data_IF_508627433248
#
_entry.id   IF_508627433248
#
_cell.length_a   1.000
_cell.length_b   1.000
_cell.length_c   1.000
_cell.angle_alpha   90.00
_cell.angle_beta   90.00
_cell.angle_gamma   90.00
#
_symmetry.space_group_name_H-M   'P 1'
#
loop_
_entity.id
_entity.type
_entity.pdbx_description
1 polymer ?
#
# COMPACT_ATOMS: atom_id res chain seq x y z
N UNK A 1 24.50 8.34 -20.45
CA UNK A 1 23.73 7.49 -19.08
C UNK A 1 24.24 6.38 -19.84
N UNK A 2 25.22 5.79 -18.68
CA UNK A 2 25.97 5.00 -18.64
C UNK A 2 25.55 3.32 -18.04
N UNK A 3 25.61 2.49 -19.12
CA UNK A 3 24.48 1.06 -18.30
C UNK A 3 25.72 0.16 -18.77
N UNK A 4 25.47 -0.57 -17.12
CA UNK A 4 26.29 -2.27 -16.92
C UNK A 4 25.25 -3.26 -17.25
N UNK A 5 25.84 -4.02 -18.15
CA UNK A 5 24.91 -5.49 -18.59
C UNK A 5 25.63 -6.69 -17.63
N UNK A 6 25.38 -6.84 -17.35
CA UNK A 6 26.01 -8.62 -16.67
C UNK A 6 25.00 -9.46 -16.35
N UNK A 7 26.01 -10.37 -17.43
CA UNK A 7 25.13 -11.70 -18.07
C UNK A 7 26.09 -12.78 -18.64
N UNK A 8 25.57 -14.13 -17.96
CA UNK A 8 26.83 -15.04 -18.06
C UNK A 8 27.26 -15.76 -19.79
N UNK A 9 25.94 -15.31 -20.29
CA UNK A 9 25.57 -15.61 -21.68
C UNK A 9 26.28 -14.26 -22.87
N UNK A 10 26.84 -15.00 -22.97
CA UNK A 10 27.41 -14.00 -24.21
C UNK A 10 26.75 -13.35 -25.25
N UNK A 11 25.89 -14.31 -25.82
CA UNK A 11 24.66 -13.93 -26.72
C UNK A 11 23.82 -13.22 -26.15
N UNK A 12 23.45 -13.27 -25.05
CA UNK A 12 22.25 -12.69 -24.11
C UNK A 12 22.85 -10.76 -24.09
N UNK A 13 24.48 -11.03 -23.60
CA UNK A 13 24.61 -9.31 -23.27
C UNK A 13 24.73 -8.91 -25.00
N UNK A 14 24.96 -9.57 -25.99
CA UNK A 14 25.58 -9.42 -27.49
C UNK A 14 24.30 -8.56 -27.70
N UNK A 15 23.17 -9.47 -27.92
CA UNK A 15 21.33 -8.91 -28.12
C UNK A 15 21.11 -7.57 -27.27
N UNK A 16 21.59 -7.89 -26.11
CA UNK A 16 20.74 -6.70 -24.95
C UNK A 16 21.85 -5.32 -25.52
N UNK A 17 22.94 -5.25 -25.33
CA UNK A 17 23.82 -4.07 -26.07
C UNK A 17 23.26 -3.99 -27.24
N UNK A 18 23.15 -4.26 -28.09
CA UNK A 18 22.87 -3.91 -29.72
C UNK A 18 21.28 -3.02 -29.70
N UNK A 19 19.92 -4.15 -28.63
CA UNK A 19 18.94 -3.29 -28.77
C UNK A 19 18.86 -2.01 -27.73
N UNK A 20 20.11 -2.00 -26.87
CA UNK A 20 20.39 -0.13 -26.20
C UNK A 20 20.85 0.22 -27.08
N UNK A 21 21.75 0.12 -27.55
CA UNK A 21 22.24 0.46 -28.77
C UNK A 21 21.42 1.76 -30.02
N UNK A 22 20.83 0.47 -30.79
CA UNK A 22 19.48 0.86 -31.32
C UNK A 22 18.41 1.81 -30.76
N UNK A 23 18.69 2.09 -29.83
CA UNK A 23 17.57 3.09 -28.70
C UNK A 23 18.26 4.27 -28.70
N UNK A 24 19.90 4.20 -28.70
CA UNK A 24 20.32 5.98 -28.31
C UNK A 24 20.93 5.56 -27.07
N UNK A 25 21.55 4.30 -26.49
CA UNK A 25 22.23 4.44 -25.48
C UNK A 25 23.39 3.87 -26.39
N UNK A 26 24.63 4.92 -25.47
CA UNK A 26 25.98 5.01 -26.45
C UNK A 26 27.06 4.41 -25.27
N UNK A 27 26.89 4.60 -23.75
CA UNK A 27 28.00 4.16 -23.09
C UNK A 27 27.77 2.94 -22.52
N UNK A 28 28.06 1.89 -22.85
CA UNK A 28 27.32 0.46 -22.82
C UNK A 28 29.11 -0.53 -22.18
N UNK A 29 29.01 -0.53 -20.96
CA UNK A 29 30.09 -1.50 -20.02
C UNK A 29 29.30 -3.16 -20.11
N UNK A 30 29.98 -4.19 -20.51
CA UNK A 30 29.17 -5.39 -20.31
C UNK A 30 30.62 -6.41 -19.53
N UNK A 31 29.85 -7.22 -18.05
CA UNK A 31 30.62 -8.31 -17.78
C UNK A 31 30.23 -9.48 -17.58
N UNK A 32 30.92 -10.59 -18.10
CA UNK A 32 30.31 -12.10 -18.27
C UNK A 32 30.50 -12.63 -16.49
N UNK A 33 30.76 -11.90 -15.83
CA UNK A 33 30.74 -12.33 -14.45
C UNK A 33 30.75 -11.41 -13.42
N UNK A 34 29.63 -11.52 -12.54
CA UNK A 34 28.92 -10.72 -10.96
C UNK A 34 30.09 -10.32 -10.65
N UNK A 35 31.22 -10.84 -10.29
CA UNK A 35 32.24 -9.99 -9.49
C UNK A 35 32.94 -9.11 -10.39
N UNK A 36 33.35 -9.19 -11.66
CA UNK A 36 33.62 -7.92 -12.15
C UNK A 36 32.84 -6.83 -12.28
N UNK A 37 31.43 -7.36 -12.70
CA UNK A 37 30.77 -5.98 -12.19
C UNK A 37 30.47 -5.26 -11.05
N UNK A 38 30.74 -6.15 -9.94
CA UNK A 38 30.88 -5.31 -8.33
C UNK A 38 32.45 -4.63 -8.16
N UNK A 39 33.47 -4.98 -9.09
CA UNK A 39 34.39 -4.27 -8.90
C UNK A 39 34.34 -3.00 -9.52
N UNK A 40 33.46 -2.91 -10.11
CA UNK A 40 33.47 -1.80 -11.48
C UNK A 40 32.62 -1.11 -10.55
N UNK A 41 31.82 -1.42 -9.48
CA UNK A 41 30.56 -0.70 -9.03
C UNK A 41 31.23 -0.14 -7.66
N UNK A 42 32.52 -0.66 -6.71
CA UNK A 42 32.96 -0.35 -6.15
C UNK A 42 34.04 0.90 -6.21
N UNK A 43 34.45 0.93 -7.31
CA UNK A 43 35.05 2.01 -7.73
C UNK A 43 34.39 3.38 -7.90
N UNK A 44 34.83 4.14 -7.05
CA UNK A 44 33.83 5.64 -6.66
C UNK A 44 34.46 6.61 -8.31
N UNK A 45 35.24 5.98 -8.73
CA UNK A 45 35.64 7.16 -10.20
C UNK A 45 34.54 6.77 -11.32
N UNK A 46 33.98 5.92 -11.54
CA UNK A 46 33.00 5.03 -12.76
C UNK A 46 32.03 4.86 -11.67
N UNK A 47 31.12 5.79 -12.70
CA UNK A 47 29.71 6.58 -12.13
C UNK A 47 28.73 5.58 -13.38
N UNK A 48 27.82 4.06 -12.53
CA UNK A 48 27.08 3.77 -13.23
C UNK A 48 25.59 3.92 -13.15
N UNK A 49 24.75 4.45 -14.15
CA UNK A 49 23.16 5.13 -13.84
C UNK A 49 22.60 3.87 -13.80
N UNK A 50 22.60 2.64 -14.50
CA UNK A 50 21.55 1.62 -14.29
C UNK A 50 22.66 0.06 -14.84
N UNK A 51 21.72 -1.07 -14.44
CA UNK A 51 22.22 -1.63 -13.86
C UNK A 51 21.23 -3.00 -14.66
N UNK A 52 21.55 -3.79 -15.78
CA UNK A 52 20.62 -5.31 -16.46
C UNK A 52 21.55 -5.97 -15.69
N UNK A 53 20.70 -7.13 -14.63
CA UNK A 53 21.51 -8.11 -13.71
C UNK A 53 21.00 -9.44 -14.56
N UNK A 54 21.19 -10.62 -15.20
CA UNK A 54 20.80 -11.58 -15.07
C UNK A 54 20.53 -12.45 -13.64
N UNK A 55 19.87 -13.24 -13.80
CA UNK A 55 19.34 -13.69 -11.94
C UNK A 55 20.15 -15.47 -12.09
N UNK A 56 20.70 -16.05 -13.02
CA UNK A 56 20.85 -17.11 -13.27
C UNK A 56 22.36 -16.67 -14.38
N UNK A 57 23.73 -16.69 -12.77
CA UNK A 57 24.69 -17.08 -13.56
C UNK A 57 25.48 -17.75 -12.46
N UNK A 58 27.20 -18.05 -12.72
CA UNK A 58 27.71 -19.28 -12.08
C UNK A 58 28.30 -18.07 -11.33
N UNK A 59 28.24 -19.00 -10.11
CA UNK A 59 29.51 -18.71 -9.20
C UNK A 59 28.60 -17.46 -8.28
N UNK A 60 28.39 -16.26 -8.56
CA UNK A 60 27.38 -15.35 -8.09
C UNK A 60 26.41 -15.49 -8.48
N UNK A 61 24.97 -15.82 -8.03
CA UNK A 61 23.52 -15.80 -8.35
C UNK A 61 23.34 -14.18 -8.62
N UNK A 62 22.34 -13.87 -9.68
CA UNK A 62 22.11 -12.36 -9.27
C UNK A 62 21.28 -11.81 -7.53
N UNK A 63 20.98 -13.03 -6.64
CA UNK A 63 19.92 -12.24 -5.93
C UNK A 63 21.07 -12.24 -4.93
N UNK A 64 22.31 -12.95 -5.11
CA UNK A 64 23.35 -12.14 -4.07
C UNK A 64 24.54 -10.99 -4.96
N UNK A 65 24.54 -10.68 -6.00
CA UNK A 65 24.28 -9.72 -6.62
C UNK A 65 23.55 -8.73 -5.91
N UNK A 66 22.34 -8.52 -5.86
CA UNK A 66 21.15 -7.97 -5.48
C UNK A 66 21.59 -7.69 -4.14
N UNK A 67 22.08 -8.35 -3.50
CA UNK A 67 22.32 -7.82 -1.79
C UNK A 67 23.87 -7.35 -1.99
N UNK A 68 25.11 -7.53 -2.57
CA UNK A 68 26.01 -6.71 -2.84
C UNK A 68 25.75 -5.36 -3.55
N UNK A 69 24.80 -5.06 -4.45
CA UNK A 69 24.32 -4.19 -4.64
C UNK A 69 23.85 -2.79 -3.76
N UNK A 70 23.05 -3.27 -2.97
CA UNK A 70 22.37 -2.80 -1.37
C UNK A 70 23.32 -2.67 -0.53
N UNK A 71 24.22 -3.67 -0.07
CA UNK A 71 25.46 -3.61 0.61
C UNK A 71 26.62 -2.48 0.12
N UNK A 72 27.11 -1.88 -0.89
CA UNK A 72 28.08 -0.74 -1.07
C UNK A 72 26.90 0.41 -1.64
N UNK A 73 25.49 0.06 -1.23
CA UNK A 73 24.64 1.79 -1.11
C UNK A 73 24.59 1.87 -2.60
N UNK A 74 24.96 0.89 -3.88
CA UNK A 74 24.01 1.72 -4.98
C UNK A 74 23.30 1.87 -5.44
N UNK A 75 23.01 3.75 -6.00
CA UNK A 75 22.23 4.58 -6.25
C UNK A 75 21.59 4.73 -7.38
N UNK A 76 21.95 4.21 -8.47
CA UNK A 76 21.69 3.86 -9.79
C UNK A 76 20.11 2.65 -9.76
N UNK A 77 19.18 2.91 -10.99
CA UNK A 77 18.79 1.69 -11.73
C UNK A 77 19.04 0.16 -11.51
N UNK A 78 18.23 -0.30 -11.44
CA UNK A 78 17.93 -2.03 -11.74
C UNK A 78 16.82 -2.08 -12.51
N UNK A 79 17.68 -2.80 -13.50
CA UNK A 79 16.54 -3.72 -14.28
C UNK A 79 16.92 -5.39 -14.01
N UNK A 80 15.93 -6.39 -13.52
CA UNK A 80 16.16 -7.48 -13.47
C UNK A 80 15.85 -8.86 -14.88
N UNK A 81 16.95 -9.10 -14.82
CA UNK A 81 16.68 -10.23 -16.54
C UNK A 81 16.72 -11.29 -16.37
N UNK A 82 15.60 -11.94 -16.97
CA UNK A 82 15.82 -13.53 -16.93
C UNK A 82 15.16 -14.56 -17.68
N UNK A 83 15.65 -15.70 -17.92
CA UNK A 83 13.99 -16.83 -18.43
C UNK A 83 13.52 -17.81 -17.39
N UNK A 84 13.57 -17.60 -16.22
CA UNK A 84 12.66 -17.86 -15.16
C UNK A 84 11.48 -17.78 -15.10
N UNK A 85 10.58 -18.17 -14.37
CA UNK A 85 9.56 -18.15 -13.76
C UNK A 85 8.92 -16.73 -13.21
N UNK A 86 7.68 -16.36 -13.44
CA UNK A 86 7.58 -14.82 -13.52
C UNK A 86 7.16 -14.72 -11.88
N UNK A 87 7.38 -15.77 -10.87
CA UNK A 87 7.35 -15.67 -9.55
C UNK A 87 8.57 -15.36 -8.91
N UNK A 88 9.60 -16.15 -9.50
CA UNK A 88 11.24 -15.83 -8.91
C UNK A 88 11.69 -14.61 -9.25
N UNK A 89 10.79 -13.79 -9.75
CA UNK A 89 11.42 -12.69 -10.77
C UNK A 89 10.94 -11.91 -9.94
N UNK A 90 9.70 -11.89 -9.46
CA UNK A 90 8.81 -11.18 -8.70
C UNK A 90 9.46 -11.20 -6.87
N UNK A 91 10.15 -12.22 -6.69
CA UNK A 91 11.09 -12.51 -5.19
C UNK A 91 11.80 -11.79 -5.20
N UNK A 92 12.36 -11.67 -6.02
CA UNK A 92 13.89 -11.10 -6.19
C UNK A 92 13.91 -9.50 -6.26
N UNK A 93 12.76 -9.17 -7.56
CA UNK A 93 12.46 -7.53 -7.34
C UNK A 93 11.88 -7.07 -5.63
N UNK A 94 11.08 -7.99 -5.28
CA UNK A 94 10.73 -7.49 -4.16
C UNK A 94 11.37 -7.73 -2.95
N UNK A 95 12.70 -8.38 -3.31
CA UNK A 95 13.84 -8.05 -2.31
C UNK A 95 14.54 -7.36 -2.47
N UNK A 96 14.78 -6.96 -3.56
CA UNK A 96 16.02 -5.75 -4.18
C UNK A 96 15.11 -4.44 -3.56
N UNK A 97 13.99 -4.04 -3.66
CA UNK A 97 13.21 -2.62 -3.53
C UNK A 97 12.92 -2.96 -1.74
N UNK A 98 12.97 -4.23 -0.96
CA UNK A 98 13.29 -4.13 0.85
C UNK A 98 14.67 -3.81 0.73
N UNK A 99 15.53 -4.39 -0.07
CA UNK A 99 16.80 -3.15 0.41
C UNK A 99 17.12 -2.38 -0.39
N UNK A 100 15.86 -1.49 -0.27
CA UNK A 100 15.99 -0.13 -0.58
C UNK A 100 16.82 0.82 -2.27
N UNK A 101 16.44 -0.20 -2.79
CA UNK A 101 16.95 -0.59 -4.43
C UNK A 101 16.52 0.06 -5.38
N UNK A 102 16.71 0.85 -6.50
CA UNK A 102 15.71 1.38 -7.47
C UNK A 102 15.65 0.69 -8.77
N UNK A 103 14.38 -0.72 -8.37
CA UNK A 103 14.33 -1.41 -9.44
C UNK A 103 13.54 -0.44 -10.49
N UNK A 104 14.08 -0.52 -11.54
CA UNK A 104 13.17 0.35 -12.78
C UNK A 104 12.02 -1.07 -13.66
N UNK A 105 12.62 -2.18 -13.82
CA UNK A 105 11.48 -3.26 -13.94
C UNK A 105 12.24 -4.51 -14.60
N UNK A 106 11.48 -5.10 -14.73
CA UNK A 106 11.97 -6.71 -14.83
C UNK A 106 11.98 -7.01 -16.20
N UNK A 107 12.57 -7.82 -16.84
CA UNK A 107 12.52 -8.58 -18.49
C UNK A 107 13.13 -9.83 -18.73
N UNK A 108 12.02 -10.55 -19.09
CA UNK A 108 11.79 -11.86 -19.66
C UNK A 108 12.60 -11.75 -21.04
N UNK A 109 13.66 -13.15 -20.68
CA UNK A 109 14.50 -13.30 -21.92
C UNK A 109 13.63 -14.63 -22.56
N UNK A 110 13.66 -14.40 -24.10
CA UNK A 110 14.43 -13.05 -24.76
C UNK A 110 13.54 -11.76 -25.09
N UNK A 111 14.15 -10.66 -24.23
CA UNK A 111 13.62 -9.41 -24.18
C UNK A 111 13.57 -8.91 -25.66
N UNK A 112 12.23 -8.31 -25.54
CA UNK A 112 12.13 -7.77 -27.09
C UNK A 112 12.81 -5.66 -26.89
N UNK A 113 12.95 -5.61 -28.14
CA UNK A 113 13.21 -4.07 -28.07
C UNK A 113 12.42 -3.13 -27.11
N UNK A 114 10.92 -3.41 -27.94
CA UNK A 114 9.74 -2.68 -27.12
C UNK A 114 9.23 -2.43 -25.43
N UNK A 115 9.59 -3.73 -24.85
CA UNK A 115 10.00 -3.65 -23.89
C UNK A 115 11.03 -3.23 -23.00
N UNK A 116 11.94 -2.82 -23.66
CA UNK A 116 13.23 -2.33 -23.04
C UNK A 116 13.09 -0.69 -23.21
N UNK A 117 12.36 -0.34 -24.24
CA UNK A 117 11.77 0.98 -24.49
C UNK A 117 10.96 1.10 -23.36
N UNK A 118 9.66 0.66 -23.28
CA UNK A 118 8.92 1.03 -22.74
C UNK A 118 9.26 1.04 -21.09
N UNK A 119 10.71 0.16 -20.59
CA UNK A 119 11.17 0.54 -19.47
C UNK A 119 11.99 1.99 -19.09
N UNK A 120 12.76 2.29 -20.27
CA UNK A 120 13.77 3.32 -20.16
C UNK A 120 12.49 4.60 -20.47
N UNK A 121 11.29 4.23 -21.56
CA UNK A 121 10.63 5.36 -21.43
C UNK A 121 9.62 5.81 -20.20
N UNK A 122 9.22 5.25 -19.28
CA UNK A 122 8.80 5.26 -17.95
C UNK A 122 9.70 5.71 -16.72
N UNK A 123 11.07 5.72 -17.31
CA UNK A 123 12.20 6.47 -16.58
C UNK A 123 11.94 7.79 -17.20
N UNK A 124 11.49 8.77 -18.38
CA UNK A 124 12.08 9.84 -18.71
C UNK A 124 10.67 10.47 -17.95
N UNK A 125 9.13 9.79 -18.12
CA UNK A 125 7.95 10.11 -18.00
C UNK A 125 7.82 10.29 -16.58
N UNK A 126 8.18 9.47 -15.62
CA UNK A 126 8.29 9.69 -14.10
C UNK A 126 9.08 10.90 -13.96
N UNK A 127 9.23 11.98 -14.49
CA UNK A 127 9.68 13.38 -13.91
C UNK A 127 8.67 13.55 -13.89
N UNK A 128 7.79 13.57 -13.79
CA UNK A 128 6.65 14.75 -12.86
C UNK A 128 7.43 15.37 -11.23
N UNK A 129 7.32 16.90 -12.03
CA UNK A 129 8.11 17.64 -11.28
C UNK A 129 8.30 16.81 -9.78
N UNK A 130 10.04 16.72 -9.98
CA UNK A 130 10.25 16.54 -8.33
C UNK A 130 10.18 17.57 -7.62
N UNK A 131 9.19 17.62 -6.91
CA UNK A 131 9.40 18.81 -5.45
C UNK A 131 10.59 18.33 -5.20
N UNK A 132 11.27 19.64 -4.36
CA UNK A 132 12.74 19.85 -4.01
C UNK A 132 12.71 18.51 -3.47
N UNK A 133 14.08 18.05 -2.95
CA UNK A 133 13.94 16.60 -1.98
C UNK A 133 13.25 17.12 -0.60
N UNK A 134 12.27 16.61 -0.32
CA UNK A 134 11.55 17.32 1.31
C UNK A 134 12.85 16.12 1.82
N UNK A 135 13.48 17.03 2.89
CA UNK A 135 14.56 16.33 3.49
C UNK A 135 13.74 15.11 4.14
N UNK A 136 14.94 13.72 4.05
CA UNK A 136 14.84 12.50 4.47
C UNK A 136 14.46 12.68 6.12
N UNK A 137 14.24 13.50 6.75
CA UNK A 137 14.19 13.41 8.18
C UNK A 137 12.77 13.26 8.65
N UNK A 138 12.59 12.09 9.35
CA UNK A 138 11.60 12.07 10.48
C UNK A 138 11.43 12.89 11.42
N UNK A 139 10.40 13.82 10.91
CA UNK A 139 9.40 14.70 11.36
C UNK A 139 10.14 14.95 13.80
N UNK A 140 10.80 15.59 14.22
CA UNK A 140 10.95 15.67 15.04
C UNK A 140 9.95 15.14 16.40
N UNK A 141 10.18 14.61 17.54
CA UNK A 141 8.86 14.03 18.35
C UNK A 141 8.29 15.43 18.85
N UNK A 142 9.12 16.21 19.30
CA UNK A 142 8.10 17.68 20.02
C UNK A 142 7.74 18.42 18.71
N UNK A 143 7.87 18.75 17.90
CA UNK A 143 7.28 18.83 16.83
C UNK A 143 5.62 18.31 16.16
N UNK A 144 5.71 16.90 16.08
CA UNK A 144 4.83 16.39 16.14
C UNK A 144 3.72 16.64 17.36
N UNK A 145 4.46 16.10 18.56
CA UNK A 145 3.33 16.94 20.10
C UNK A 145 2.97 17.45 19.77
N UNK A 146 3.49 18.79 19.42
CA UNK A 146 3.29 20.50 18.87
C UNK A 146 1.52 20.18 18.21
N UNK A 147 2.05 19.92 17.23
CA UNK A 147 0.97 19.19 15.73
C UNK A 147 -0.22 19.06 16.05
N UNK A 148 -0.42 17.66 17.24
CA UNK A 148 -1.49 17.25 17.31
C UNK A 148 -2.00 18.16 18.30
N UNK A 149 -1.44 18.56 19.30
CA UNK A 149 -2.27 19.19 20.55
C UNK A 149 -2.92 20.77 19.85
N UNK A 150 -1.87 21.22 18.79
CA UNK A 150 -2.26 22.92 17.97
C UNK A 150 -3.41 22.35 16.78
N UNK A 151 -3.94 20.94 16.63
CA UNK A 151 -5.09 21.08 15.39
C UNK A 151 -4.33 20.86 14.12
N UNK A 152 -3.43 20.58 13.83
CA UNK A 152 -2.74 20.53 12.56
C UNK A 152 -2.76 19.42 12.03
N UNK A 153 -3.39 18.26 12.58
CA UNK A 153 -3.95 17.03 11.69
C UNK A 153 -5.24 17.07 11.91
N UNK A 154 -5.73 16.41 10.52
CA UNK A 154 -6.75 16.81 9.20
C UNK A 154 -6.83 15.69 8.91
N UNK A 155 -8.31 14.89 8.88
CA UNK A 155 -8.55 13.39 7.91
C UNK A 155 -9.26 14.16 6.61
N UNK A 156 -8.79 13.30 5.99
CA UNK A 156 -9.08 12.75 4.93
C UNK A 156 -10.26 11.72 4.79
N UNK A 157 -11.32 11.71 3.80
CA UNK A 157 -11.98 10.17 3.73
C UNK A 157 -11.74 9.50 2.63
N UNK A 158 -11.85 8.45 2.37
CA UNK A 158 -11.67 7.44 0.99
C UNK A 158 -13.23 6.83 1.12
N UNK A 159 -14.24 7.13 0.62
CA UNK A 159 -15.50 6.39 0.35
C UNK A 159 -15.32 4.53 -0.10
N UNK A 160 -15.85 3.55 0.69
CA UNK A 160 -16.11 2.51 0.21
C UNK A 160 -17.38 2.19 0.29
N UNK A 161 -17.23 1.81 -1.24
CA UNK A 161 -18.97 1.38 -2.15
C UNK A 161 -19.35 -0.19 -2.14
N UNK A 162 -20.51 -0.51 -1.96
CA UNK A 162 -20.82 -1.45 -2.53
C UNK A 162 -20.44 -2.05 -3.80
N UNK A 163 -20.47 -3.10 -4.20
CA UNK A 163 -19.68 -3.77 -5.19
C UNK A 163 -21.09 -3.90 -6.32
N UNK A 164 -22.16 -4.64 -5.45
CA UNK A 164 -23.14 -4.94 -5.98
C UNK A 164 -24.51 -4.07 -6.22
N UNK A 165 -24.32 -2.90 -5.37
CA UNK A 165 -25.55 -1.84 -5.76
C UNK A 165 -24.92 -0.47 -6.44
N UNK A 166 -23.61 -0.51 -5.91
CA UNK A 166 -22.47 0.48 -6.43
C UNK A 166 -23.10 2.46 -5.41
N UNK A 167 -23.65 1.95 -4.56
CA UNK A 167 -23.70 3.07 -3.11
C UNK A 167 -22.81 2.79 -2.01
N UNK A 168 -22.34 4.12 -1.47
CA UNK A 168 -21.13 4.39 -0.92
C UNK A 168 -22.21 4.10 0.78
N UNK A 169 -21.11 2.91 1.80
CA UNK A 169 -21.52 2.31 2.77
C UNK A 169 -20.36 2.87 3.54
N UNK A 170 -20.01 3.51 3.93
CA UNK A 170 -18.75 4.42 4.49
C UNK A 170 -17.61 4.57 4.23
N UNK A 171 -16.74 5.44 4.56
CA UNK A 171 -15.44 5.90 4.14
C UNK A 171 -14.15 4.96 5.45
N UNK A 172 -12.94 5.37 4.46
CA UNK A 172 -11.66 5.22 5.39
C UNK A 172 -11.43 6.79 5.65
N UNK A 173 -10.73 6.72 7.40
CA UNK A 173 -10.64 7.79 7.75
C UNK A 173 -8.82 8.31 7.66
N UNK A 174 -8.23 8.90 7.06
CA UNK A 174 -6.76 8.99 6.77
C UNK A 174 -6.59 10.57 7.08
N UNK A 175 -5.76 9.92 8.26
CA UNK A 175 -4.63 11.66 8.73
C UNK A 175 -4.00 12.38 7.65
N UNK A 176 -3.80 13.36 7.62
CA UNK A 176 -2.99 13.97 6.77
C UNK A 176 -2.69 15.32 8.08
N UNK A 177 -1.40 15.77 7.78
CA UNK A 177 -0.61 16.79 9.19
C UNK A 177 -0.70 18.05 7.94
N UNK A 178 -1.35 19.08 8.08
CA UNK A 178 -1.07 20.17 7.70
C UNK A 178 -0.17 20.84 8.08
N UNK A 179 1.38 20.73 7.77
CA UNK A 179 2.06 21.88 8.04
C UNK A 179 2.25 23.34 8.49
N UNK A 180 2.37 24.01 8.60
CA UNK A 180 2.39 25.71 8.46
C UNK A 180 3.23 26.14 7.91
N UNK A 181 4.38 24.81 7.41
CA UNK A 181 5.28 25.26 6.48
C UNK A 181 5.83 24.31 5.45
N UNK A 182 5.41 23.38 5.32
CA UNK A 182 6.13 21.85 4.40
C UNK A 182 4.51 21.88 3.76
N UNK A 183 3.34 22.35 4.10
CA UNK A 183 2.47 22.00 3.60
C UNK A 183 1.06 20.81 3.97
N UNK A 184 0.53 19.61 3.29
CA UNK A 184 0.13 18.70 3.74
C UNK A 184 1.20 17.20 3.43
N UNK A 185 1.66 16.75 4.83
CA UNK A 185 1.89 15.90 5.02
C UNK A 185 1.38 14.42 5.17
N UNK A 186 1.79 12.99 4.56
CA UNK A 186 1.21 12.34 4.66
C UNK A 186 1.65 11.34 5.85
N UNK A 187 0.79 10.09 6.20
CA UNK A 187 1.25 9.49 7.07
C UNK A 187 2.18 8.35 7.59
N UNK A 188 2.97 8.48 6.30
CA UNK A 188 4.18 7.42 6.48
C UNK A 188 5.42 8.19 6.63
N UNK A 189 5.35 9.38 7.02
CA UNK A 189 6.65 10.76 7.17
C UNK A 189 6.59 10.82 8.82
N UNK A 190 4.98 10.30 9.72
CA UNK A 190 5.05 10.46 11.39
C UNK A 190 4.43 9.91 11.61
N UNK A 191 4.09 8.64 11.34
CA UNK A 191 3.08 7.65 12.10
C UNK A 191 4.38 6.59 12.77
N UNK A 192 5.80 6.27 12.12
CA UNK A 192 6.59 5.69 13.15
C UNK A 192 7.05 6.81 13.94
N UNK A 193 7.25 7.82 13.72
CA UNK A 193 7.62 8.63 15.24
C UNK A 193 6.89 8.53 16.11
N UNK A 194 5.35 8.49 16.00
CA UNK A 194 4.27 8.48 16.64
C UNK A 194 4.09 7.79 17.83
N UNK A 195 4.85 6.24 16.67
CA UNK A 195 4.71 5.10 17.72
C UNK A 195 5.94 4.49 18.52
N UNK A 196 7.20 4.95 17.85
CA UNK A 196 8.42 5.38 18.92
C UNK A 196 8.33 6.08 19.97
N UNK A 197 7.77 7.10 19.87
CA UNK A 197 7.67 8.32 21.04
C UNK A 197 6.74 8.11 22.10
N UNK A 198 6.36 7.53 21.81
CA UNK A 198 4.55 7.21 22.72
C UNK A 198 3.52 8.41 22.30
N UNK A 199 3.10 8.89 21.13
CA UNK A 199 2.43 10.09 20.44
C UNK A 199 1.11 9.30 19.66
N UNK A 200 1.53 7.76 19.98
CA UNK A 200 0.61 7.71 18.71
C UNK A 200 -1.32 7.26 19.54
N UNK A 201 -1.13 7.16 21.12
CA UNK A 201 -2.62 7.14 21.79
C UNK A 201 -2.84 8.75 21.32
N UNK A 202 -2.41 9.72 21.53
CA UNK A 202 -2.97 11.16 21.15
C UNK A 202 -3.43 11.40 20.05
N UNK A 203 -2.53 10.72 18.96
CA UNK A 203 -2.42 10.65 17.62
C UNK A 203 -4.46 10.38 17.54
N UNK A 204 -4.19 8.90 17.58
CA UNK A 204 -5.61 8.19 17.42
C UNK A 204 -6.41 8.68 18.07
N UNK A 205 -6.32 8.68 19.07
CA UNK A 205 -7.81 9.80 19.83
C UNK A 205 -8.35 11.28 18.94
N UNK A 206 -7.12 12.08 18.45
CA UNK A 206 -7.67 12.78 18.01
C UNK A 206 -8.36 12.78 16.66
N UNK A 207 -7.93 12.12 16.02
CA UNK A 207 -8.40 11.68 14.58
C UNK A 207 -9.29 10.68 14.89
N UNK A 208 -9.86 9.77 15.72
CA UNK A 208 -11.08 9.47 16.17
C UNK A 208 -12.29 10.63 17.01
N UNK A 209 -11.82 11.39 17.64
CA UNK A 209 -12.92 12.53 17.95
C UNK A 209 -13.30 13.53 16.89
N UNK A 210 -12.61 13.95 15.70
CA UNK A 210 -13.04 14.52 14.56
C UNK A 210 -13.36 13.27 13.33
N UNK A 211 -13.05 12.04 13.35
CA UNK A 211 -14.06 11.31 12.05
C UNK A 211 -15.65 11.28 12.84
N UNK A 212 -15.73 10.74 14.28
CA UNK A 212 -16.91 10.75 15.06
C UNK A 212 -17.30 12.11 14.68
N UNK A 213 -17.03 13.38 15.45
CA UNK A 213 -17.82 14.92 14.61
C UNK A 213 -18.07 14.97 13.49
N UNK A 214 -16.72 14.29 12.34
CA UNK A 214 -17.85 14.19 11.42
C UNK A 214 -18.83 13.51 10.73
N UNK A 215 -18.86 12.14 11.49
CA UNK A 215 -19.80 11.61 10.99
C UNK A 215 -21.67 12.13 11.81
N UNK A 216 -21.16 12.77 12.85
CA UNK A 216 -22.26 13.43 13.13
C UNK A 216 -23.03 14.23 12.35
N UNK A 217 -22.08 15.29 12.09
CA UNK A 217 -22.20 16.35 10.76
C UNK A 217 -22.95 15.98 9.84
N UNK A 218 -21.99 15.05 8.87
CA UNK A 218 -23.29 13.85 7.85
C UNK A 218 -24.53 13.09 8.26
N UNK A 219 -24.78 12.52 9.47
CA UNK A 219 -26.31 12.28 9.91
C UNK A 219 -26.85 13.13 10.25
N UNK A 220 -26.77 14.72 10.77
CA UNK A 220 -27.87 15.64 10.85
C UNK A 220 -28.20 16.37 9.21
N UNK A 221 -27.26 15.96 8.33
CA UNK A 221 -27.58 16.08 6.91
C UNK A 221 -28.14 14.95 5.99
N UNK A 222 -28.50 13.77 7.05
CA UNK A 222 -29.09 12.77 6.32
C UNK A 222 -28.78 11.86 5.54
N UNK A 223 -26.91 11.86 5.91
CA UNK A 223 -25.89 10.47 5.31
C UNK A 223 -25.49 9.93 6.62
N UNK A 224 -26.05 8.97 6.62
CA UNK A 224 -25.86 7.80 7.64
C UNK A 224 -24.90 7.11 6.87
N UNK A 225 -23.36 7.48 7.35
CA UNK A 225 -22.19 6.57 6.85
C UNK A 225 -21.40 6.07 8.41
N UNK A 226 -20.96 4.36 7.76
CA UNK A 226 -19.67 4.43 8.66
C UNK A 226 -18.40 4.75 8.50
N UNK A 227 -17.80 5.35 9.77
CA UNK A 227 -16.30 5.84 9.49
C UNK A 227 -15.73 4.30 10.02
N UNK A 228 -14.73 4.68 9.23
CA UNK A 228 -13.41 3.71 9.41
C UNK A 228 -12.67 4.30 10.10
N UNK A 229 -11.21 4.07 11.00
CA UNK A 229 -10.45 4.48 11.90
C UNK A 229 -9.59 3.60 12.06
N UNK A 230 -8.60 3.55 11.44
CA UNK A 230 -6.93 2.85 12.01
C UNK A 230 -6.71 3.06 12.94
N UNK A 231 -6.23 2.29 13.99
CA UNK A 231 -5.67 1.76 15.50
C UNK A 231 -4.66 0.94 14.92
N UNK A 232 -3.61 1.34 15.59
CA UNK A 232 -2.30 1.17 16.23
C UNK A 232 -2.31 0.25 17.33
N UNK A 233 -1.31 -0.90 17.16
CA UNK A 233 -1.34 -2.32 18.05
C UNK A 233 -0.96 -1.33 19.66
N UNK A 234 -0.07 -0.58 19.16
CA UNK A 234 -0.21 -0.12 20.53
C UNK A 234 -1.10 0.89 21.73
N UNK A 235 -2.20 0.74 21.06
CA UNK A 235 -3.53 1.47 21.44
C UNK A 235 -4.23 0.14 21.71
N UNK A 236 -4.09 -1.10 21.63
CA UNK A 236 -4.46 -2.08 22.21
C UNK A 236 -3.56 -2.87 23.52
N UNK A 237 -2.21 -2.20 23.66
CA UNK A 237 -2.27 -2.42 25.11
C UNK A 237 -2.65 -1.82 26.18
N UNK A 238 -3.54 -0.94 26.20
CA UNK A 238 -4.41 -0.36 27.42
C UNK A 238 -5.44 -0.89 27.31
N UNK A 239 -6.22 -1.53 28.23
CA UNK A 239 -6.75 -1.66 29.03
C UNK A 239 -8.25 -1.09 29.32
N UNK A 240 -8.36 -0.10 28.95
CA UNK A 240 -9.00 1.45 29.17
C UNK A 240 -9.33 1.88 27.98
N UNK A 241 -8.42 1.62 26.96
CA UNK A 241 -8.78 2.00 25.19
C UNK A 241 -10.26 1.77 24.63
N UNK A 242 -11.15 0.39 25.49
CA UNK A 242 -12.52 0.76 24.75
C UNK A 242 -13.67 1.37 25.46
N UNK A 243 -13.39 2.32 27.17
CA UNK A 243 -13.99 2.72 27.80
C UNK A 243 -13.53 4.45 27.10
N UNK A 244 -12.20 4.35 26.63
CA UNK A 244 -11.77 5.87 25.85
C UNK A 244 -12.55 5.97 24.58
N UNK A 245 -12.95 5.17 23.95
CA UNK A 245 -13.59 5.38 22.62
C UNK A 245 -15.07 5.25 22.52
N UNK A 246 -15.66 4.54 23.54
CA UNK A 246 -16.99 4.61 23.88
C UNK A 246 -17.17 6.40 24.11
N UNK A 247 -16.42 6.97 24.83
CA UNK A 247 -16.50 8.19 25.62
C UNK A 247 -16.63 9.37 24.19
N UNK A 248 -15.77 9.12 23.10
CA UNK A 248 -15.68 9.75 22.08
C UNK A 248 -16.97 9.48 21.59
N UNK A 249 -17.09 8.73 20.64
CA UNK A 249 -18.63 8.37 20.58
C UNK A 249 -19.45 9.12 21.35
N UNK A 250 -20.27 8.84 22.28
CA UNK A 250 -20.83 9.44 22.95
C UNK A 250 -21.02 10.81 23.44
N UNK A 251 -19.55 11.37 23.71
CA UNK A 251 -19.53 12.77 23.27
C UNK A 251 -19.79 13.62 21.52
N UNK A 252 -19.21 12.19 21.06
CA UNK A 252 -19.56 13.22 19.59
C UNK A 252 -21.51 13.04 19.05
N UNK A 253 -21.90 11.85 19.89
CA UNK A 253 -23.90 11.56 19.90
C UNK A 253 -23.41 10.43 18.56
N UNK A 254 -22.60 9.79 18.05
CA UNK A 254 -22.66 8.70 17.09
C UNK A 254 -22.87 7.32 18.01
N UNK A 255 -23.88 6.61 17.20
CA UNK A 255 -23.73 5.59 17.75
C UNK A 255 -22.55 4.56 17.39
N UNK A 256 -21.95 3.27 18.08
CA UNK A 256 -20.85 2.93 17.92
C UNK A 256 -21.19 1.76 16.66
N UNK A 257 -22.25 2.05 16.22
CA UNK A 257 -22.29 0.62 14.92
C UNK A 257 -21.95 1.57 13.95
N UNK A 258 -21.51 2.59 14.15
CA UNK A 258 -21.21 3.67 13.15
C UNK A 258 -19.58 3.78 12.76
N UNK A 259 -19.48 3.41 13.76
CA UNK A 259 -18.11 3.15 13.93
C UNK A 259 -17.04 1.69 13.48
N UNK A 260 -16.45 1.86 12.61
CA UNK A 260 -15.29 0.64 12.29
C UNK A 260 -13.89 0.83 12.73
N UNK A 261 -13.28 0.18 13.91
CA UNK A 261 -11.56 -0.04 14.09
C UNK A 261 -11.03 -0.76 12.66
N UNK A 262 -9.85 -0.07 12.58
CA UNK A 262 -9.34 -1.60 11.57
C UNK A 262 -8.03 -1.36 11.70
N UNK A 263 -7.46 -2.64 12.03
CA UNK A 263 -6.21 -2.84 13.15
C UNK A 263 -5.11 -4.01 12.12
N UNK A 264 -4.15 -3.37 12.14
CA UNK A 264 -3.31 -3.71 10.71
C UNK A 264 -2.85 -5.37 11.63
N UNK A 265 -2.63 -6.62 10.35
CA UNK A 265 -2.64 -7.70 10.99
C UNK A 265 -0.86 -7.87 11.13
N UNK A 266 0.31 -7.12 11.03
CA UNK A 266 1.38 -7.67 10.95
C UNK A 266 2.01 -7.62 12.82
N UNK A 267 1.26 -7.21 13.62
CA UNK A 267 1.58 -6.66 14.94
C UNK A 267 0.74 -6.93 16.11
N UNK A 268 -0.08 -8.14 15.81
CA UNK A 268 -1.05 -8.50 16.64
C UNK A 268 -0.34 -9.54 17.56
N UNK A 269 0.94 -10.16 17.10
CA UNK A 269 1.39 -11.28 17.99
C UNK A 269 1.99 -10.56 19.44
N UNK A 270 2.35 -9.19 19.49
CA UNK A 270 3.35 -8.93 20.30
C UNK A 270 3.00 -9.19 21.96
N UNK A 271 1.65 -8.93 22.20
CA UNK A 271 0.83 -9.24 22.94
C UNK A 271 -0.73 -9.79 23.07
N UNK A 272 -0.76 -10.95 22.62
CA UNK A 272 -2.21 -11.09 22.20
C UNK A 272 -3.56 -11.60 23.02
N UNK A 273 -3.00 -11.87 24.64
CA UNK A 273 -3.64 -11.50 25.51
C UNK A 273 -4.46 -10.60 25.88
N UNK A 274 -3.90 -9.56 25.46
CA UNK A 274 -4.66 -7.97 26.11
C UNK A 274 -5.43 -8.04 24.79
N UNK A 275 -4.59 -7.80 23.65
CA UNK A 275 -5.24 -7.42 22.31
C UNK A 275 -6.93 -8.39 22.04
N UNK A 276 -6.63 -9.58 22.30
CA UNK A 276 -7.89 -10.14 22.64
C UNK A 276 -9.14 -9.40 23.59
N UNK A 277 -8.43 -9.24 24.94
CA UNK A 277 -9.54 -8.78 25.90
C UNK A 277 -9.92 -7.52 24.92
N UNK A 278 -9.35 -6.51 24.62
CA UNK A 278 -9.68 -5.11 24.12
C UNK A 278 -10.80 -5.34 22.59
N UNK A 279 -10.26 -6.24 22.16
CA UNK A 279 -11.00 -6.35 20.78
C UNK A 279 -12.74 -7.12 21.12
N UNK A 280 -12.29 -8.36 22.12
CA UNK A 280 -13.49 -8.66 22.35
C UNK A 280 -14.32 -8.05 23.09
N UNK A 281 -14.34 -7.27 24.25
CA UNK A 281 -14.68 -5.97 24.50
C UNK A 281 -15.31 -4.47 23.70
N UNK A 282 -14.58 -4.83 22.89
CA UNK A 282 -15.31 -3.55 21.35
C UNK A 282 -16.45 -4.53 20.70
N UNK A 283 -15.95 -5.59 20.42
CA UNK A 283 -17.61 -6.34 19.48
C UNK A 283 -18.55 -6.84 20.83
N UNK A 284 -18.41 -6.47 21.68
CA UNK A 284 -19.67 -6.62 22.70
C UNK A 284 -20.11 -5.32 22.92
N UNK A 285 -19.41 -4.25 22.10
CA UNK A 285 -20.35 -2.99 22.70
C UNK A 285 -20.61 -2.56 21.27
N UNK A 286 -20.68 -3.56 20.02
CA UNK A 286 -20.97 -3.64 18.69
C UNK A 286 -20.66 -2.49 17.98
N UNK A 287 -18.81 -2.15 18.33
CA UNK A 287 -17.76 -1.98 17.30
C UNK A 287 -17.80 -2.76 16.56
N UNK A 288 -17.90 -2.21 15.07
CA UNK A 288 -17.08 -2.97 13.96
C UNK A 288 -15.41 -3.43 13.88
N UNK A 289 -14.84 -4.41 13.83
CA UNK A 289 -13.59 -5.07 13.60
C UNK A 289 -12.96 -5.06 12.52
N UNK A 290 -12.68 -4.20 11.66
CA UNK A 290 -11.85 -4.60 10.65
C UNK A 290 -10.14 -5.22 10.41
N UNK A 291 -9.92 -6.43 9.93
CA UNK A 291 -8.24 -6.36 9.25
C UNK A 291 -7.75 -6.57 8.61
N UNK A 292 -6.88 -5.51 9.09
CA UNK A 292 -5.94 -4.33 7.41
C UNK A 292 -5.03 -5.13 7.19
N UNK A 293 -4.28 -4.95 5.44
CA UNK A 293 -3.24 -4.91 4.88
C UNK A 293 -3.45 -6.79 4.62
N UNK A 294 -4.40 -7.90 4.60
CA UNK A 294 -4.58 -9.41 5.22
C UNK A 294 -3.35 -9.78 3.65
N UNK A 295 -2.79 -10.09 4.23
CA UNK A 295 -2.05 -11.11 2.74
C UNK A 295 -0.45 -10.67 2.80
N UNK A 296 -0.45 -9.47 3.29
CA UNK A 296 1.47 -8.80 3.42
C UNK A 296 2.13 -9.11 4.43
N UNK A 297 1.65 -10.06 5.03
CA UNK A 297 2.33 -9.96 6.80
C UNK A 297 2.33 -11.52 6.73
N UNK A 298 2.89 -11.65 8.40
CA UNK A 298 2.94 -13.26 8.64
C UNK A 298 1.80 -13.67 9.39
N UNK A 299 0.60 -13.27 8.83
CA UNK A 299 -1.00 -14.30 9.26
C UNK A 299 -0.90 -15.13 9.91
N UNK A 300 -1.40 -15.47 11.15
CA UNK A 300 -1.33 -17.06 11.19
C UNK A 300 -2.86 -16.71 11.25
N UNK A 301 -4.03 -17.65 10.03
CA UNK A 301 -4.84 -17.98 10.37
C UNK A 301 -5.79 -18.36 11.41
N UNK A 302 -5.10 -18.65 12.78
CA UNK A 302 -5.17 -18.36 13.97
C UNK A 302 -5.96 -17.20 14.57
N UNK A 303 -5.63 -16.30 14.10
CA UNK A 303 -5.80 -14.89 14.53
C UNK A 303 -7.23 -14.43 14.09
N UNK A 304 -7.55 -14.84 12.91
CA UNK A 304 -8.76 -14.67 12.26
C UNK A 304 -9.83 -15.78 12.56
N UNK A 305 -9.56 -16.79 13.59
CA UNK A 305 -10.16 -17.60 14.04
C UNK A 305 -10.94 -17.10 15.66
N UNK A 306 -9.50 -16.73 15.76
CA UNK A 306 -10.03 -16.09 17.48
C UNK A 306 -10.31 -14.62 17.53
N UNK A 307 -10.30 -13.94 16.52
CA UNK A 307 -10.70 -12.48 16.91
C UNK A 307 -12.16 -12.36 15.96
N UNK A 308 -12.97 -12.03 16.81
CA UNK A 308 -14.38 -12.06 15.76
C UNK A 308 -14.34 -10.54 14.91
N UNK A 309 -13.59 -10.43 14.28
CA UNK A 309 -13.57 -9.54 12.66
C UNK A 309 -15.02 -9.24 12.03
N UNK A 310 -15.63 -8.66 11.60
CA UNK A 310 -16.64 -8.00 10.61
C UNK A 310 -16.51 -8.16 9.14
N UNK A 311 -14.76 -7.22 9.22
CA UNK A 311 -14.57 -6.78 7.58
C UNK A 311 -12.73 -7.56 7.64
N UNK A 312 -12.66 -8.30 6.12
CA UNK A 312 -10.97 -8.27 6.15
C UNK A 312 -10.85 -7.70 4.87
N UNK A 313 -10.00 -6.67 5.21
CA UNK A 313 -9.75 -5.75 3.96
C UNK A 313 -8.20 -6.68 2.78
N UNK A 314 -8.70 -6.61 1.50
CA UNK A 314 -7.58 -7.51 0.93
C UNK A 314 -6.54 -6.62 -0.03
N UNK A 315 -5.45 -6.44 0.48
CA UNK A 315 -4.50 -5.71 -0.02
C UNK A 315 -4.96 -5.65 -1.59
N UNK A 316 -3.99 -4.37 -1.42
CA UNK A 316 -3.98 -3.71 -3.58
C UNK A 316 -3.07 -4.47 -4.23
N UNK A 317 -2.25 -5.21 -3.23
CA UNK A 317 -1.02 -5.97 -4.57
C UNK A 317 -1.86 -7.74 -4.86
N UNK A 318 -3.09 -8.13 -4.11
CA UNK A 318 -4.01 -8.88 -4.36
C UNK A 318 -4.93 -8.85 -5.07
N UNK A 319 -5.26 -7.41 -5.42
CA UNK A 319 -6.38 -6.78 -6.22
C UNK A 319 -6.10 -6.27 -7.88
N UNK A 320 -5.48 -5.74 -7.40
CA UNK A 320 -4.69 -4.77 -8.97
C UNK A 320 -4.04 -5.90 -9.96
N UNK A 321 -4.59 -6.22 -11.34
CA UNK A 321 -4.36 -7.31 -11.98
C UNK A 321 -4.95 -8.77 -12.03
N UNK A 322 -4.95 -8.90 -10.76
CA UNK A 322 -6.08 -9.90 -10.68
C UNK A 322 -6.63 -10.69 -11.72
N UNK A 323 -7.32 -9.74 -12.46
CA UNK A 323 -8.06 -10.03 -13.82
C UNK A 323 -7.50 -10.94 -14.91
N UNK A 324 -5.88 -10.58 -14.76
CA UNK A 324 -4.96 -10.66 -15.97
C UNK A 324 -4.03 -12.18 -15.49
N UNK A 325 -3.48 -11.93 -13.91
CA UNK A 325 -2.64 -12.64 -13.52
C UNK A 325 -3.84 -13.76 -12.64
N UNK A 326 -3.02 -15.26 -12.75
CA UNK A 326 -3.69 -16.52 -12.22
C UNK A 326 -3.33 -16.44 -11.21
N UNK A 327 -2.05 -16.15 -10.33
CA UNK A 327 -2.05 -16.13 -8.95
C UNK A 327 -2.16 -15.36 -8.30
N UNK A 328 -2.77 -13.79 -8.63
CA UNK A 328 -2.76 -12.90 -7.84
C UNK A 328 -4.62 -13.10 -7.51
N UNK A 329 -5.47 -13.90 -8.75
CA UNK A 329 -6.87 -14.11 -8.96
C UNK A 329 -6.86 -15.35 -7.68
N UNK A 330 -6.26 -16.70 -7.53
CA UNK A 330 -6.51 -17.66 -6.66
C UNK A 330 -5.80 -16.97 -5.28
N UNK A 331 -5.26 -15.92 -5.05
CA UNK A 331 -5.29 -15.49 -3.61
C UNK A 331 -6.18 -14.45 -3.53
N UNK A 332 -6.85 -14.00 -4.37
CA UNK A 332 -8.02 -13.38 -4.40
C UNK A 332 -9.28 -13.83 -3.72
N UNK A 333 -9.71 -14.83 -4.74
CA UNK A 333 -10.66 -15.69 -4.57
C UNK A 333 -10.74 -16.45 -3.28
N UNK A 334 -9.36 -17.33 -2.64
CA UNK A 334 -9.03 -17.59 -1.59
C UNK A 334 -9.61 -17.20 -0.73
N UNK A 335 -8.93 -15.39 -0.67
CA UNK A 335 -9.33 -15.01 0.72
C UNK A 335 -10.86 -14.09 0.56
N UNK A 336 -11.64 -14.03 -0.33
CA UNK A 336 -12.77 -14.12 -0.85
C UNK A 336 -13.82 -15.49 0.21
N UNK A 337 -13.19 -16.51 -0.24
CA UNK A 337 -13.89 -17.62 0.42
C UNK A 337 -13.80 -17.52 1.34
N UNK A 338 -12.27 -17.21 2.10
CA UNK A 338 -12.04 -17.47 3.73
C UNK A 338 -13.00 -16.35 4.34
N UNK A 339 -13.03 -14.67 4.12
CA UNK A 339 -14.02 -13.81 4.30
C UNK A 339 -15.66 -14.74 4.37
N UNK A 340 -15.69 -15.15 3.23
CA UNK A 340 -17.47 -16.04 3.51
C UNK A 340 -17.59 -16.93 4.45
N UNK A 341 -16.30 -17.95 4.55
CA UNK A 341 -16.98 -19.10 5.57
C UNK A 341 -16.76 -18.86 7.22
N UNK A 342 -16.10 -17.62 7.26
CA UNK A 342 -15.97 -16.65 8.57
C UNK A 342 -16.86 -16.13 8.91
N UNK A 343 -17.87 -15.52 8.15
CA UNK A 343 -18.80 -14.55 8.06
C UNK A 343 -18.56 -13.08 8.51
N UNK A 344 -17.57 -12.63 7.61
CA UNK A 344 -16.80 -11.37 7.15
C UNK A 344 -17.03 -10.84 6.22
N UNK A 345 -17.05 -9.63 5.72
CA UNK A 345 -17.18 -9.03 4.49
C UNK A 345 -16.11 -8.79 4.12
N UNK A 346 -15.79 -8.87 2.60
CA UNK A 346 -14.74 -8.41 1.84
C UNK A 346 -15.01 -7.25 1.58
N UNK A 347 -13.17 -6.49 1.70
CA UNK A 347 -12.79 -5.09 1.17
C UNK A 347 -11.95 -5.09 -0.01
N UNK A 348 -12.18 -5.07 -1.21
CA UNK A 348 -11.49 -4.88 -1.65
C UNK A 348 -10.43 -3.52 -2.03
N UNK A 349 -8.96 -3.41 -1.47
CA UNK A 349 -8.79 -2.09 -2.00
C UNK A 349 -7.47 -2.15 -3.11
N UNK A 350 -7.68 -0.51 -3.46
CA UNK A 350 -6.59 -0.06 -4.68
C UNK A 350 -7.30 -0.47 -5.98
N UNK A 351 -8.45 -0.49 -5.92
CA UNK A 351 -8.97 -0.69 -7.54
C UNK A 351 -8.44 0.43 -7.93
N UNK A 352 -7.89 -0.42 -9.16
CA UNK A 352 -7.37 1.15 -10.00
C UNK A 352 -8.29 1.58 -11.18
N UNK A 353 -8.83 0.51 -11.91
CA UNK A 353 -8.90 0.16 -13.05
C UNK A 353 -10.60 -0.32 -13.56
N UNK A 354 -11.11 -0.30 -14.63
CA UNK A 354 -12.54 -1.08 -14.60
C UNK A 354 -12.44 -2.63 -14.32
N UNK A 355 -11.65 -2.85 -15.08
CA UNK A 355 -11.22 -4.70 -15.27
C UNK A 355 -11.23 -4.94 -13.80
N UNK A 356 -10.76 -3.99 -13.07
CA UNK A 356 -10.13 -4.83 -11.56
C UNK A 356 -11.95 -4.59 -10.62
N UNK A 357 -13.08 -3.74 -11.06
CA UNK A 357 -13.92 -3.63 -10.70
C UNK A 357 -15.23 -4.82 -11.19
N UNK A 358 -15.00 -5.03 -12.51
CA UNK A 358 -15.67 -5.74 -13.15
C UNK A 358 -15.45 -7.16 -12.13
N UNK A 359 -14.17 -7.32 -12.37
CA UNK A 359 -13.24 -9.30 -11.94
C UNK A 359 -14.02 -8.98 -10.56
N UNK A 360 -13.80 -7.75 -9.80
CA UNK A 360 -14.18 -7.80 -8.20
C UNK A 360 -16.14 -8.43 -8.15
N UNK A 361 -16.67 -7.79 -9.24
CA UNK A 361 -18.34 -7.84 -9.35
C UNK A 361 -19.02 -9.44 -9.58
N UNK A 362 -18.08 -10.13 -10.17
CA UNK A 362 -17.71 -11.66 -11.02
C UNK A 362 -17.44 -12.34 -9.39
N UNK A 363 -16.71 -12.10 -9.09
CA UNK A 363 -15.80 -12.45 -7.66
C UNK A 363 -16.66 -12.53 -6.72
N UNK A 364 -17.46 -11.88 -6.67
CA UNK A 364 -18.32 -11.71 -5.65
C UNK A 364 -17.88 -11.19 -4.36
N UNK A 365 -17.20 -10.11 -4.45
CA UNK A 365 -16.53 -9.02 -2.91
C UNK A 365 -17.47 -8.41 -3.12
N UNK A 366 -17.53 -8.15 -1.41
CA UNK A 366 -19.20 -7.05 -1.14
C UNK A 366 -18.71 -6.01 -1.07
N UNK A 367 -17.33 -5.34 -0.93
CA UNK A 367 -16.82 -3.78 -0.68
C UNK A 367 -15.48 -3.61 -1.56
N UNK A 368 -15.58 -1.98 -2.13
CA UNK A 368 -14.47 -2.02 -2.93
C UNK A 368 -14.37 -0.10 -2.45
N UNK A 369 -13.07 -0.01 -2.31
CA UNK A 369 -11.96 1.15 -2.40
C UNK A 369 -10.90 1.34 -3.38
N UNK A 370 -10.54 2.26 -3.58
CA UNK A 370 -9.97 2.83 -4.60
C UNK A 370 -9.19 3.75 -5.44
N UNK A 371 -8.43 4.54 -6.16
CA UNK A 371 -8.55 5.47 -7.00
C UNK A 371 -9.72 5.58 -7.88
N UNK A 372 -9.65 4.28 -8.66
CA UNK A 372 -10.81 3.83 -9.42
C UNK A 372 -12.29 4.98 -9.33
N UNK A 373 -12.19 4.70 -7.79
CA UNK A 373 -14.04 4.90 -7.51
C UNK A 373 -13.26 6.28 -6.70
N UNK A 374 -12.48 6.60 -5.70
CA UNK A 374 -12.64 7.64 -5.29
C UNK A 374 -10.70 7.98 -4.74
N UNK A 375 -10.04 9.12 -4.45
CA UNK A 375 -8.84 9.62 -3.79
C UNK A 375 -9.58 9.97 -2.69
N UNK A 376 -8.68 10.00 -1.55
CA UNK A 376 -9.04 10.36 -0.44
C UNK A 376 -8.89 11.88 -0.34
N UNK A 377 -10.32 12.53 0.02
CA UNK A 377 -10.55 14.01 -0.20
C UNK A 377 -11.05 14.41 1.12
N UNK A 378 -11.03 15.53 1.60
CA UNK A 378 -11.58 16.43 2.49
C UNK A 378 -13.25 16.28 2.92
N UNK A 379 -13.77 16.46 3.87
CA UNK A 379 -15.37 16.03 4.09
C UNK A 379 -15.92 16.22 3.64
N UNK A 380 -15.80 18.24 2.79
CA UNK A 380 -16.56 18.71 2.35
C UNK A 380 -17.04 18.52 0.94
N UNK A 381 -16.16 17.50 0.62
CA UNK A 381 -15.83 17.24 -1.16
C UNK A 381 -16.67 15.75 -1.31
N UNK A 382 -17.22 15.23 -0.01
CA UNK A 382 -17.46 13.94 -0.70
C UNK A 382 -19.13 14.21 -1.13
N UNK A 383 -20.08 15.19 -0.52
CA UNK A 383 -21.73 15.31 -0.71
C UNK A 383 -21.39 15.32 -2.14
N UNK A 384 -20.58 16.30 -2.72
CA UNK A 384 -20.71 16.47 -4.39
C UNK A 384 -19.90 15.45 -5.42
N UNK A 385 -19.10 14.55 -4.49
CA UNK A 385 -18.47 13.38 -4.68
C UNK A 385 -19.62 11.90 -5.12
N UNK A 386 -20.38 12.22 -4.27
CA UNK A 386 -21.54 11.20 -3.65
C UNK A 386 -22.67 11.37 -5.47
N UNK A 387 -22.84 12.55 -5.54
CA UNK A 387 -23.81 13.10 -6.56
C UNK A 387 -23.18 12.40 -7.94
N UNK A 388 -21.88 13.18 -8.37
CA UNK A 388 -20.71 12.53 -9.02
C UNK A 388 -20.92 10.73 -9.54
N UNK A 389 -20.53 10.39 -8.48
CA UNK A 389 -20.80 8.82 -8.39
C UNK A 389 -22.09 8.28 -8.50
N UNK A 390 -22.69 8.73 -8.27
CA UNK A 390 -24.43 8.14 -8.38
C UNK A 390 -24.24 8.08 -10.12
N UNK A 391 -24.30 9.26 -10.68
CA UNK A 391 -24.18 9.18 -12.47
C UNK A 391 -23.39 8.20 -13.12
N UNK A 392 -22.18 8.25 -12.65
CA UNK A 392 -21.23 7.16 -12.92
C UNK A 392 -21.74 5.99 -13.05
N UNK A 393 -22.11 5.25 -11.82
CA UNK A 393 -22.73 3.82 -11.46
C UNK A 393 -23.94 3.88 -12.34
N UNK A 394 -24.78 4.30 -12.98
CA UNK A 394 -25.71 4.13 -13.19
C UNK A 394 -25.26 4.14 -15.03
N UNK A 395 -24.19 4.62 -15.27
CA UNK A 395 -23.47 4.46 -16.65
C UNK A 395 -22.52 3.36 -16.93
N UNK A 396 -22.47 2.58 -15.76
CA UNK A 396 -21.45 1.12 -15.64
C UNK A 396 -22.63 0.07 -15.93
N UNK A 397 -23.66 0.23 -15.51
CA UNK A 397 -24.87 -0.80 -15.52
C UNK A 397 -25.49 -1.43 -14.78
N UNK A 398 -24.98 -0.85 -13.11
CA UNK A 398 -24.97 -1.45 -11.93
C UNK A 398 -26.22 -1.00 -11.16
N UNK A 399 -27.41 -1.92 -11.37
CA UNK A 399 -28.43 -1.83 -11.15
C UNK A 399 -28.92 -1.05 -9.49
N UNK A 400 -28.74 0.30 -9.28
CA UNK A 400 -28.87 1.31 -8.19
C UNK A 400 -30.45 0.79 -7.47
N UNK A 401 -30.47 -0.27 -6.58
CA UNK A 401 -31.68 -1.09 -6.00
C UNK A 401 -31.81 0.01 -4.78
#
# INVERSE_FOLDING_TARGET
MRVLLVDDDAFSLTLLSRQLESIGVEDIVMHDQAKNALALLTDKTERIDLVFCDLQMPVMDGVEFVRYLARIGYAGELVLVSGEDARILHTVENLARSHRLNVLGILHKPASQDQIKGLLSARQGGRLEAMPPVSSHAYRPSVLRRAIAGGELVNYYQPKVALHSGRIEGVETLVRWQHPRDGLIFPDRFITTAEEHGLIHDLTFTVLSEALRQARVWMDDGLSLRVAVNVSMSNLTSLEFPEQVMQCAAEAGVDLKHLVLEVTESRMMSNPVSSLDILSRLRLKHISLSIDDFGTGHSSLSQLRDVPFDELKIDRSFVHGACRDSSLRAILEGSLGMARELGMRAVAEGVEDRDDWEFLCEAGCDLAQGYYIARPMPADNLRHWIEEWSERVVDMGVAVV
#
